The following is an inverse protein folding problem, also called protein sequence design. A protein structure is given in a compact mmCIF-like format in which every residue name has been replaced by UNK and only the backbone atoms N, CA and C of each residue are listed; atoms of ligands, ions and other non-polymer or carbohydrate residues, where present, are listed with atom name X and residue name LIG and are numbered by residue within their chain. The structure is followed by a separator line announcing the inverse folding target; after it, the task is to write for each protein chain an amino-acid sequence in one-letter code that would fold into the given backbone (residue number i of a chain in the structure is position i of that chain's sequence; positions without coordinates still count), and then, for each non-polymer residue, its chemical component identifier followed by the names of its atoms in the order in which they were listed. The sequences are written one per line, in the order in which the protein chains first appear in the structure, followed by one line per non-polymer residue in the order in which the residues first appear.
data_IF_093369283087
#
_entry.id   IF_093369283087
#
_cell.length_a   1.000
_cell.length_b   1.000
_cell.length_c   1.000
_cell.angle_alpha   90.00
_cell.angle_beta   90.00
_cell.angle_gamma   90.00
#
_symmetry.space_group_name_H-M   'P 1'
#
loop_
_entity.id
_entity.type
_entity.pdbx_description
1 polymer ?
#
# COMPACT_ATOMS: atom_id res chain seq x y z
N UNK A 1 23.17 37.93 27.40
CA UNK A 1 23.40 37.24 26.45
C UNK A 1 24.10 35.77 26.89
N UNK A 2 24.10 35.27 27.83
CA UNK A 2 24.35 33.64 28.65
C UNK A 2 23.76 32.47 27.52
N UNK A 3 24.02 31.70 27.19
CA UNK A 3 23.32 30.63 26.45
C UNK A 3 23.29 30.96 25.38
N UNK A 4 23.11 32.00 24.27
CA UNK A 4 22.79 31.87 22.62
C UNK A 4 24.05 30.39 22.08
N UNK A 5 24.95 31.04 22.48
CA UNK A 5 26.57 30.19 21.96
C UNK A 5 26.01 28.52 21.93
N UNK A 6 26.12 27.99 23.39
CA UNK A 6 25.48 26.32 23.24
C UNK A 6 24.09 26.33 23.15
N UNK A 7 23.23 26.91 23.23
CA UNK A 7 21.92 26.62 21.91
C UNK A 7 22.00 26.62 20.42
N UNK A 8 22.32 27.12 19.92
CA UNK A 8 22.57 27.23 18.82
C UNK A 8 23.38 26.36 18.22
N UNK A 9 24.77 26.16 18.83
CA UNK A 9 26.02 25.15 18.61
C UNK A 9 24.92 23.43 18.82
N UNK A 10 24.31 23.45 19.88
CA UNK A 10 23.45 21.77 19.76
C UNK A 10 22.63 21.99 19.13
N UNK A 11 21.74 22.82 18.88
CA UNK A 11 20.67 23.11 17.89
C UNK A 11 21.57 22.66 16.06
N UNK A 12 22.54 23.46 15.80
CA UNK A 12 23.43 22.78 14.43
C UNK A 12 23.94 21.26 14.65
N UNK A 13 24.93 21.31 15.71
CA UNK A 13 24.87 20.01 16.06
C UNK A 13 24.29 18.48 15.47
N UNK A 14 22.97 18.82 15.97
CA UNK A 14 21.60 18.26 16.26
C UNK A 14 20.84 17.75 14.52
N UNK A 15 21.29 18.87 14.44
CA UNK A 15 20.95 19.39 12.76
C UNK A 15 21.55 18.66 11.95
N UNK A 16 22.92 18.59 11.85
CA UNK A 16 23.63 17.82 10.90
C UNK A 16 24.18 16.55 11.12
N UNK A 17 23.64 15.88 12.64
CA UNK A 17 23.67 14.49 13.17
C UNK A 17 22.60 13.71 12.40
N UNK A 18 21.31 14.43 13.03
CA UNK A 18 20.25 13.60 12.12
C UNK A 18 19.44 13.91 10.95
N UNK A 19 19.91 15.03 10.63
CA UNK A 19 19.24 15.55 9.06
C UNK A 19 20.70 15.44 8.05
N UNK A 20 21.56 15.06 8.72
CA UNK A 20 23.26 14.44 7.22
C UNK A 20 24.08 12.91 7.76
N UNK A 21 24.77 12.87 9.24
CA UNK A 21 25.07 11.67 8.96
C UNK A 21 23.74 10.44 9.67
N UNK A 22 22.96 10.42 9.65
CA UNK A 22 22.19 9.55 9.91
C UNK A 22 21.63 9.25 9.08
N UNK A 23 20.84 10.23 7.80
CA UNK A 23 20.13 9.90 6.76
C UNK A 23 21.42 8.95 5.69
N UNK A 24 22.40 9.54 6.01
CA UNK A 24 23.51 8.87 4.44
C UNK A 24 24.11 7.66 5.31
N UNK A 25 24.42 7.41 6.61
CA UNK A 25 25.08 5.94 7.38
C UNK A 25 23.79 4.79 6.82
N UNK A 26 23.00 5.34 7.07
CA UNK A 26 21.50 4.20 6.80
C UNK A 26 20.87 4.01 5.50
N UNK A 27 21.35 4.98 4.24
CA UNK A 27 21.40 4.69 3.01
C UNK A 27 22.39 3.91 2.82
N UNK A 28 23.71 4.78 2.79
CA UNK A 28 24.90 3.24 2.73
C UNK A 28 24.81 1.91 3.48
N UNK A 29 24.39 1.86 4.82
CA UNK A 29 24.42 0.58 5.20
C UNK A 29 23.39 -0.27 4.61
N UNK A 30 22.20 0.35 4.43
CA UNK A 30 20.85 -0.31 3.04
C UNK A 30 21.05 -0.61 1.87
N UNK A 31 22.01 -0.03 1.69
CA UNK A 31 22.53 0.01 -0.13
C UNK A 31 23.51 -1.42 -0.20
N UNK A 32 24.51 -1.37 0.96
CA UNK A 32 25.59 -2.43 1.19
C UNK A 32 25.08 -3.69 1.35
N UNK A 33 23.65 -3.75 2.43
CA UNK A 33 23.38 -5.05 3.14
C UNK A 33 21.85 -5.69 2.28
N UNK A 34 21.03 -4.11 1.50
CA UNK A 34 20.24 -4.75 1.25
C UNK A 34 19.50 -4.08 0.07
N UNK A 35 20.39 -3.86 -1.31
CA UNK A 35 20.31 -3.27 -2.54
C UNK A 35 18.83 -3.43 -2.63
N UNK A 36 18.45 -4.96 -2.80
CA UNK A 36 16.81 -4.59 -3.76
C UNK A 36 15.99 -4.22 -2.65
N UNK A 37 15.91 -4.35 -1.65
CA UNK A 37 14.86 -3.56 -0.52
C UNK A 37 14.80 -2.26 -0.46
N UNK A 38 16.43 -1.55 -0.34
CA UNK A 38 16.74 -0.44 -0.28
C UNK A 38 16.11 0.38 -1.64
N UNK A 39 16.02 -0.41 -2.96
CA UNK A 39 15.69 0.46 -3.83
C UNK A 39 14.02 0.08 -4.93
N UNK A 40 13.24 -0.35 -3.02
CA UNK A 40 12.15 -0.52 -3.24
C UNK A 40 11.53 -1.98 -3.59
N UNK A 41 12.49 -3.06 -3.59
CA UNK A 41 12.03 -4.35 -4.10
C UNK A 41 11.52 -4.55 -5.30
N UNK A 42 11.96 -3.89 -6.37
CA UNK A 42 11.40 -3.72 -7.95
C UNK A 42 11.38 -5.33 -8.59
N UNK A 43 9.83 -5.30 -9.57
CA UNK A 43 9.90 -6.70 -10.10
C UNK A 43 10.57 -6.56 -11.59
N UNK A 44 11.34 -6.64 -11.99
CA UNK A 44 11.86 -6.25 -13.50
C UNK A 44 11.56 -7.59 -14.47
N UNK A 45 10.71 -7.71 -15.63
CA UNK A 45 10.72 -8.26 -16.36
C UNK A 45 11.13 -7.93 -18.26
N UNK A 46 11.87 -8.30 -18.74
CA UNK A 46 12.51 -7.82 -19.95
C UNK A 46 12.82 -6.40 -19.94
N UNK A 47 14.00 -6.30 -18.90
CA UNK A 47 14.37 -4.79 -18.36
C UNK A 47 12.98 -3.71 -18.69
N UNK A 48 11.93 -3.64 -18.25
CA UNK A 48 10.71 -3.10 -17.88
C UNK A 48 10.41 -3.57 -16.21
N UNK A 49 10.32 -2.24 -15.57
CA UNK A 49 9.89 -2.11 -14.06
C UNK A 49 8.48 -2.53 -13.94
N UNK A 50 7.48 -3.65 -14.23
CA UNK A 50 6.68 -4.49 -13.84
C UNK A 50 5.80 -3.75 -12.25
N UNK A 51 6.41 -3.34 -11.60
CA UNK A 51 5.82 -3.06 -9.92
C UNK A 51 6.74 -3.92 -8.90
N UNK A 52 6.40 -3.65 -7.51
CA UNK A 52 7.47 -3.41 -6.55
C UNK A 52 6.71 -4.96 -5.98
N UNK A 53 7.44 -5.53 -4.77
CA UNK A 53 6.63 -6.80 -3.85
C UNK A 53 6.13 -6.60 -3.26
N UNK A 54 6.02 -4.83 -3.31
CA UNK A 54 5.32 -4.44 -1.80
C UNK A 54 4.02 -3.42 -2.38
N UNK A 55 3.59 -3.65 -3.26
CA UNK A 55 2.85 -2.67 -4.19
C UNK A 55 1.52 -3.27 -4.95
N UNK A 56 0.12 -3.44 -4.60
CA UNK A 56 -0.94 -4.03 -5.16
C UNK A 56 -0.97 -3.34 -6.29
N UNK A 57 -1.51 -3.65 -7.43
CA UNK A 57 -1.51 -2.65 -9.01
C UNK A 57 -3.30 -3.29 -8.90
N UNK A 58 -4.03 -2.22 -10.09
CA UNK A 58 -5.53 -2.38 -9.76
C UNK A 58 -5.86 -3.94 -11.28
N UNK A 59 -5.83 -5.16 -10.97
CA UNK A 59 -6.03 -6.00 -11.35
C UNK A 59 -7.54 -5.90 -12.00
N UNK A 60 -8.21 -5.70 -13.01
CA UNK A 60 -9.56 -5.90 -13.47
C UNK A 60 -10.07 -6.86 -14.58
N UNK A 61 -8.81 -7.73 -15.26
CA UNK A 61 -9.21 -9.19 -15.89
C UNK A 61 -9.31 -9.96 -15.64
N UNK A 62 -10.32 -10.80 -15.88
CA UNK A 62 -10.90 -12.52 -15.24
C UNK A 62 -9.75 -13.46 -15.49
N UNK A 63 -8.68 -12.88 -16.19
CA UNK A 63 -7.67 -13.87 -16.06
C UNK A 63 -6.49 -13.50 -14.78
N UNK A 64 -6.48 -12.31 -14.16
CA UNK A 64 -5.94 -12.27 -12.95
C UNK A 64 -6.44 -12.69 -11.20
N UNK A 65 -5.73 -12.85 -10.23
CA UNK A 65 -6.31 -12.43 -8.89
C UNK A 65 -6.61 -11.30 -8.84
N UNK A 66 -8.05 -10.78 -8.35
CA UNK A 66 -8.20 -9.72 -7.96
C UNK A 66 -8.34 -9.69 -6.47
N UNK A 67 -7.56 -7.96 -6.23
CA UNK A 67 -6.69 -7.48 -4.91
C UNK A 67 -8.21 -7.26 -4.37
N UNK A 68 -7.58 -6.54 -3.08
CA UNK A 68 -8.87 -5.95 -2.16
C UNK A 68 -9.24 -4.46 -2.83
N UNK A 69 -10.36 -3.68 -2.81
CA UNK A 69 -10.68 -3.00 -3.19
C UNK A 69 -9.58 -1.55 -3.13
N UNK A 70 -9.37 -0.40 -3.60
CA UNK A 70 -8.62 0.22 -3.38
C UNK A 70 -9.27 1.67 -3.28
N UNK A 71 -9.41 2.48 -2.44
CA UNK A 71 -10.08 3.50 -2.46
C UNK A 71 -9.11 5.28 -2.69
N UNK A 72 -7.86 4.59 -3.08
CA UNK A 72 -6.99 5.70 -3.85
C UNK A 72 -7.64 7.34 -4.34
N UNK A 73 -7.07 8.06 -4.30
CA UNK A 73 -7.67 9.20 -5.23
C UNK A 73 -7.15 8.64 -6.65
N UNK A 74 -8.36 9.59 -7.79
CA UNK A 74 -8.39 9.56 -8.87
C UNK A 74 -8.88 7.76 -9.70
N UNK A 75 -7.69 7.25 -9.30
CA UNK A 75 -7.39 5.94 -9.16
C UNK A 75 -7.07 4.76 -8.84
N UNK A 76 -7.75 3.86 -8.77
CA UNK A 76 -7.96 2.57 -7.74
C UNK A 76 -6.24 2.64 -7.84
N UNK A 77 -5.43 2.38 -6.87
CA UNK A 77 -3.98 1.76 -6.24
C UNK A 77 -3.62 2.61 -7.00
N UNK A 78 -3.70 3.82 -6.16
CA UNK A 78 -2.94 4.75 -7.14
C UNK A 78 -1.64 5.26 -5.18
N UNK A 79 0.03 5.32 -5.88
CA UNK A 79 0.89 5.21 -5.17
C UNK A 79 1.10 6.47 -4.73
N UNK A 80 0.42 7.45 -5.69
CA UNK A 80 0.84 9.38 -5.16
C UNK A 80 -0.36 9.84 -3.94
N UNK A 81 -1.00 8.84 -3.98
CA UNK A 81 -2.64 8.91 -3.11
C UNK A 81 -2.52 7.54 -1.97
N UNK A 82 -1.82 7.57 -1.53
CA UNK A 82 -1.73 6.51 -0.39
C UNK A 82 -2.65 6.90 0.44
N UNK A 83 -3.89 5.72 0.89
CA UNK A 83 -4.99 6.56 1.64
C UNK A 83 -5.93 5.78 1.70
N UNK A 84 -7.16 4.92 2.46
CA UNK A 84 -8.06 4.32 2.75
C UNK A 84 -9.41 4.56 2.73
N UNK A 85 -10.54 4.11 2.77
CA UNK A 85 -12.11 4.54 3.06
C UNK A 85 -12.04 4.78 4.21
N UNK A 86 -12.72 6.01 4.83
CA UNK A 86 -12.71 6.51 5.89
C UNK A 86 -14.46 6.79 5.95
N UNK A 87 -15.23 5.90 5.92
CA UNK A 87 -16.68 5.62 5.62
C UNK A 87 -16.96 5.09 6.97
N UNK A 88 -17.25 5.74 7.81
CA UNK A 88 -17.77 4.63 9.38
C UNK A 88 -19.06 3.50 8.74
N UNK A 89 -18.86 2.90 9.86
CA UNK A 89 -20.01 1.40 10.09
C UNK A 89 -21.45 2.20 9.84
N UNK A 90 -21.43 3.16 10.20
CA UNK A 90 -23.01 3.92 10.50
C UNK A 90 -23.06 4.89 9.24
N UNK A 91 -22.19 4.99 8.56
CA UNK A 91 -22.72 5.76 7.10
C UNK A 91 -23.03 4.69 5.91
N UNK A 92 -24.21 5.31 5.21
CA UNK A 92 -24.96 4.47 4.72
C UNK A 92 -24.32 3.81 3.05
N UNK A 93 -23.27 4.99 2.65
CA UNK A 93 -22.90 5.07 1.40
C UNK A 93 -21.56 3.85 1.65
N UNK A 94 -21.50 3.23 2.61
CA UNK A 94 -20.62 2.12 2.66
C UNK A 94 -21.34 0.76 2.43
N UNK A 95 -22.80 0.50 2.78
CA UNK A 95 -23.45 -0.45 3.25
C UNK A 95 -23.73 -0.20 1.37
N UNK A 96 -23.63 0.50 0.29
CA UNK A 96 -24.36 0.65 -1.01
C UNK A 96 -22.68 0.14 -1.41
N UNK A 97 -21.91 0.61 -1.34
CA UNK A 97 -20.64 -0.05 -1.72
C UNK A 97 -20.17 -1.28 -1.29
N UNK A 98 -20.54 -1.69 -0.68
CA UNK A 98 -20.44 -3.10 -0.26
C UNK A 98 -21.28 -4.48 -0.65
N UNK A 99 -22.19 -4.02 -0.79
CA UNK A 99 -23.44 -4.58 -1.44
C UNK A 99 -23.11 -4.62 -3.25
N UNK A 100 -22.78 -3.44 -3.80
CA UNK A 100 -22.45 -3.32 -5.43
C UNK A 100 -20.83 -4.51 -5.40
N UNK A 101 -20.36 -4.83 -4.39
CA UNK A 101 -18.88 -5.27 -4.71
C UNK A 101 -18.96 -6.92 -4.66
N UNK A 102 -19.85 -7.56 -3.51
CA UNK A 102 -20.40 -8.46 -3.44
C UNK A 102 -21.20 -9.05 -4.67
N UNK A 103 -22.15 -7.98 -4.93
CA UNK A 103 -23.06 -8.75 -6.03
C UNK A 103 -21.95 -8.73 -7.61
N UNK A 104 -21.24 -7.92 -7.91
CA UNK A 104 -19.89 -7.67 -8.68
C UNK A 104 -19.31 -9.37 -8.63
N UNK A 105 -18.85 -9.53 -7.40
CA UNK A 105 -18.06 -10.72 -7.03
C UNK A 105 -18.81 -12.01 -7.02
N UNK A 106 -19.75 -12.08 -6.92
CA UNK A 106 -20.60 -13.40 -7.23
C UNK A 106 -20.81 -13.18 -9.00
N UNK A 107 -21.10 -12.45 -9.27
CA UNK A 107 -21.20 -12.46 -11.26
C UNK A 107 -19.83 -13.19 -11.86
N UNK A 108 -18.79 -12.35 -11.02
CA UNK A 108 -17.65 -12.60 -11.59
C UNK A 108 -17.24 -14.39 -11.57
N UNK A 109 -17.64 -15.10 -10.60
CA UNK A 109 -17.43 -16.18 -10.15
C UNK A 109 -18.31 -16.98 -9.86
N UNK A 110 -19.03 -17.26 -10.94
CA UNK A 110 -20.22 -18.42 -10.74
C UNK A 110 -19.93 -19.43 -10.10
N UNK A 111 -19.17 -20.30 -10.24
CA UNK A 111 -18.65 -21.76 -9.19
C UNK A 111 -18.44 -21.08 -7.98
N UNK A 112 -17.83 -19.97 -7.43
CA UNK A 112 -17.42 -20.25 -6.51
C UNK A 112 -18.44 -20.08 -5.38
N UNK A 113 -18.27 -20.09 -3.76
CA UNK A 113 -19.06 -20.10 -2.90
C UNK A 113 -19.76 -18.47 -3.23
N UNK A 114 -21.13 -18.86 -2.61
CA UNK A 114 -21.91 -17.81 -2.67
C UNK A 114 -21.38 -16.70 -1.42
N UNK A 115 -20.68 -17.22 -0.53
CA UNK A 115 -20.08 -16.31 0.71
C UNK A 115 -19.16 -15.65 0.71
N UNK A 116 -18.78 -14.70 -0.26
CA UNK A 116 -17.74 -13.67 -0.52
C UNK A 116 -17.24 -13.28 0.88
N UNK A 117 -15.72 -13.94 0.75
CA UNK A 117 -14.62 -13.42 1.71
C UNK A 117 -14.62 -11.60 2.14
N UNK A 118 -14.35 -11.21 3.06
CA UNK A 118 -14.69 -9.75 3.19
C UNK A 118 -13.67 -9.20 3.23
N UNK A 119 -12.28 -9.88 3.09
CA UNK A 119 -11.31 -9.13 2.61
C UNK A 119 -11.46 -8.08 0.83
N UNK A 120 -12.03 -9.44 0.07
CA UNK A 120 -12.39 -8.76 -1.40
C UNK A 120 -13.60 -7.68 -1.24
N UNK A 121 -14.57 -7.48 -0.41
CA UNK A 121 -15.42 -6.92 0.20
C UNK A 121 -14.89 -5.15 0.30
N UNK A 122 -14.07 -5.60 1.27
CA UNK A 122 -13.59 -4.77 2.36
C UNK A 122 -12.41 -4.06 1.71
N UNK A 123 -12.46 -2.14 1.41
CA UNK A 123 -11.17 -1.87 1.07
C UNK A 123 -9.83 -1.85 2.45
N UNK A 124 -8.98 -2.07 1.61
CA UNK A 124 -7.44 -1.25 2.21
C UNK A 124 -8.03 -0.26 3.40
N UNK A 125 -6.61 0.00 4.44
CA UNK A 125 -6.30 1.14 4.67
C UNK A 125 -5.38 1.61 4.15
N UNK A 126 -4.27 1.43 3.24
CA UNK A 126 -3.44 1.98 3.08
C UNK A 126 -3.82 2.39 0.81
N UNK A 127 -4.55 1.65 0.51
CA UNK A 127 -5.46 1.85 -0.88
C UNK A 127 -4.26 0.96 -1.85
N UNK A 128 -2.93 0.12 -0.48
CA UNK A 128 -1.59 0.01 -1.90
C UNK A 128 -1.93 -1.59 -1.41
N UNK A 129 -2.32 -1.84 -0.70
CA UNK A 129 -2.79 -3.61 -0.41
C UNK A 129 -2.43 -4.64 -0.98
N UNK A 130 -1.02 -5.13 -0.93
CA UNK A 130 -0.57 -6.44 -2.16
C UNK A 130 -1.02 -7.92 -1.64
N UNK A 131 -2.11 -7.56 -0.64
CA UNK A 131 -2.08 -9.25 0.44
C UNK A 131 -3.28 -9.16 0.05
N UNK A 132 -4.15 -11.35 0.46
CA UNK A 132 -4.96 -11.20 0.75
C UNK A 132 -4.45 -13.34 1.50
N UNK A 133 -5.73 -13.03 2.05
CA UNK A 133 -5.58 -14.85 2.93
C UNK A 133 -5.25 -15.68 1.81
N UNK A 134 -4.52 -16.60 2.35
CA UNK A 134 -5.21 -17.82 1.29
C UNK A 134 -6.21 -18.31 0.98
N UNK A 135 -7.30 -18.25 1.87
CA UNK A 135 -8.78 -18.50 1.79
C UNK A 135 -9.12 -17.88 0.69
N UNK A 136 -9.06 -16.60 1.11
CA UNK A 136 -9.59 -15.58 -0.16
C UNK A 136 -9.58 -16.05 -1.57
N UNK A 137 -7.84 -15.80 -1.77
CA UNK A 137 -7.45 -16.25 -2.60
C UNK A 137 -8.00 -17.73 -3.07
N UNK A 138 -7.92 -18.30 -2.90
CA UNK A 138 -8.61 -19.95 -3.42
C UNK A 138 -10.16 -19.46 -3.24
N UNK A 139 -10.78 -18.61 -3.22
CA UNK A 139 -12.45 -18.60 -3.41
C UNK A 139 -12.58 -18.05 -4.83
N UNK A 140 -11.29 -17.13 -5.27
CA UNK A 140 -12.02 -16.82 -6.56
C UNK A 140 -11.12 -17.94 -7.70
#
# INVERSE_FOLDING_TARGET
MIGLRPAFSTMLFLLLLTGGVYPLLTTALGQWWFPWQANGSLIHKDNVIRGSALIGQSFTAAGYFHGRPSATADTPYNPLASGGSNLAASNPELDAQIQARVAALRAANPQASSAVPVELATASASGLDNNLTPGAAAWQ
#
